data_IF_504509453111
#
_entry.id   IF_504509453111
#
_cell.length_a   1.000
_cell.length_b   1.000
_cell.length_c   1.000
_cell.angle_alpha   90.00
_cell.angle_beta   90.00
_cell.angle_gamma   90.00
#
_symmetry.space_group_name_H-M   'P 1'
#
loop_
_entity.id
_entity.type
_entity.pdbx_description
1 polymer ?
#
# COMPACT_ATOMS: atom_id res chain seq x y z
N UNK A 1 -21.43 14.02 -15.98
CA UNK A 1 -21.02 13.42 -14.71
C UNK A 1 -20.28 12.54 -13.93
N UNK A 2 -19.00 12.30 -13.73
CA UNK A 2 -18.18 11.26 -13.46
C UNK A 2 -19.48 10.08 -12.97
N UNK A 3 -19.65 8.91 -13.41
CA UNK A 3 -19.95 7.42 -12.75
C UNK A 3 -18.89 7.09 -11.50
N UNK A 4 -19.55 5.99 -10.82
CA UNK A 4 -18.44 6.41 -9.35
C UNK A 4 -17.13 5.50 -9.69
N UNK A 5 -17.30 4.30 -10.57
CA UNK A 5 -15.90 3.29 -11.18
C UNK A 5 -15.25 4.89 -11.81
N UNK A 6 -15.01 5.87 -12.37
CA UNK A 6 -14.39 6.87 -13.00
C UNK A 6 -13.81 7.51 -11.82
N UNK A 7 -14.52 7.66 -11.10
CA UNK A 7 -14.38 8.57 -9.51
C UNK A 7 -13.34 7.38 -8.69
N UNK A 8 -13.41 6.40 -8.81
CA UNK A 8 -12.68 5.76 -8.20
C UNK A 8 -11.24 5.39 -9.21
N UNK A 9 -10.90 5.14 -10.17
CA UNK A 9 -10.28 5.10 -11.24
C UNK A 9 -8.95 6.61 -10.84
N UNK A 10 -9.66 7.67 -10.89
CA UNK A 10 -9.32 9.35 -10.73
C UNK A 10 -8.35 8.88 -9.14
N UNK A 11 -9.20 8.73 -8.26
CA UNK A 11 -8.86 8.64 -6.64
C UNK A 11 -7.52 7.89 -6.90
N UNK A 12 -7.61 6.46 -7.11
CA UNK A 12 -6.77 5.41 -7.35
C UNK A 12 -5.40 5.97 -8.22
N UNK A 13 -5.04 6.43 -9.05
CA UNK A 13 -4.11 7.17 -9.49
C UNK A 13 -3.64 8.09 -9.01
N UNK A 14 -4.65 9.01 -8.47
CA UNK A 14 -4.50 10.21 -7.26
C UNK A 14 -3.08 9.70 -6.14
N UNK A 15 -4.33 8.79 -5.23
CA UNK A 15 -3.49 8.27 -4.09
C UNK A 15 -2.29 7.18 -4.40
N UNK A 16 -2.01 6.30 -5.31
CA UNK A 16 -0.99 6.04 -5.74
C UNK A 16 0.22 7.16 -6.26
N UNK A 17 -0.16 8.13 -6.58
CA UNK A 17 1.07 8.99 -7.36
C UNK A 17 1.29 9.56 -5.94
N UNK A 18 0.63 9.88 -5.01
CA UNK A 18 0.62 10.48 -3.98
C UNK A 18 1.97 9.22 -3.01
N UNK A 19 1.83 8.48 -2.92
CA UNK A 19 2.56 7.69 -2.23
C UNK A 19 3.61 7.07 -3.13
N UNK A 20 3.78 7.05 -4.24
CA UNK A 20 5.44 6.86 -4.85
C UNK A 20 6.07 8.32 -4.26
N UNK A 21 5.23 9.40 -4.54
CA UNK A 21 6.43 10.72 -4.12
C UNK A 21 6.70 10.27 -2.49
N UNK A 22 5.98 9.87 -1.52
CA UNK A 22 5.85 9.24 -0.04
C UNK A 22 7.29 8.16 -0.19
N UNK A 23 6.91 6.95 -0.86
CA UNK A 23 8.02 5.81 -1.02
C UNK A 23 9.52 6.38 -1.33
N UNK A 24 9.80 7.18 -2.09
CA UNK A 24 11.05 8.44 -1.90
C UNK A 24 11.71 8.58 -0.98
N UNK A 25 10.61 9.19 -0.02
CA UNK A 25 11.15 10.19 0.93
C UNK A 25 11.37 8.76 2.00
N UNK A 26 10.54 7.94 2.08
CA UNK A 26 10.90 6.97 2.95
C UNK A 26 12.25 6.18 3.21
N UNK A 27 12.68 6.00 1.74
CA UNK A 27 13.61 4.99 0.98
C UNK A 27 14.41 5.78 1.48
N UNK A 28 14.57 6.99 1.26
CA UNK A 28 15.45 8.43 1.56
C UNK A 28 16.55 8.60 3.26
N UNK A 29 15.53 8.31 3.87
CA UNK A 29 14.89 8.26 5.13
C UNK A 29 15.72 6.78 6.19
N UNK A 30 15.29 6.07 5.13
CA UNK A 30 15.63 4.52 5.76
C UNK A 30 17.25 4.51 6.19
N UNK A 31 18.17 5.20 5.70
CA UNK A 31 19.32 5.28 5.45
C UNK A 31 19.90 6.45 7.58
N UNK A 32 18.63 6.97 7.69
CA UNK A 32 19.45 7.73 8.54
C UNK A 32 17.84 7.78 9.83
N UNK A 33 16.90 7.34 9.93
CA UNK A 33 15.33 7.75 10.65
C UNK A 33 15.11 5.82 11.15
N UNK A 34 14.07 5.78 12.50
CA UNK A 34 14.05 4.61 12.65
C UNK A 34 12.66 4.41 11.80
N UNK A 35 11.81 3.08 11.25
CA UNK A 35 11.22 2.94 10.63
C UNK A 35 9.80 3.29 11.48
N UNK A 36 10.20 3.31 13.06
CA UNK A 36 8.78 3.31 13.80
C UNK A 36 8.68 4.24 14.08
N UNK A 37 9.94 5.30 14.33
CA UNK A 37 9.94 6.77 14.42
C UNK A 37 8.66 7.16 13.33
N UNK A 38 9.15 6.74 11.72
CA UNK A 38 8.31 7.29 10.68
C UNK A 38 6.85 6.86 10.80
N UNK A 39 6.43 5.76 11.10
CA UNK A 39 5.25 5.57 11.28
C UNK A 39 4.34 6.18 12.32
N UNK A 40 5.29 6.33 13.90
CA UNK A 40 4.71 7.41 14.81
C UNK A 40 4.28 8.86 14.37
N UNK A 41 5.46 9.51 13.61
CA UNK A 41 4.89 11.24 12.98
C UNK A 41 3.90 10.63 12.40
N UNK A 42 4.12 10.20 11.32
CA UNK A 42 3.25 9.80 10.36
C UNK A 42 1.52 9.72 10.57
N UNK A 43 1.62 9.16 11.55
CA UNK A 43 0.38 8.39 12.51
C UNK A 43 -0.26 10.16 13.13
N UNK A 44 0.52 10.75 13.60
CA UNK A 44 0.30 11.98 14.72
C UNK A 44 -0.04 13.28 13.74
N UNK A 45 0.62 13.34 12.34
CA UNK A 45 0.08 13.97 11.41
C UNK A 45 -0.88 14.02 10.86
N UNK A 46 -1.18 12.08 10.40
CA UNK A 46 -2.21 11.94 9.63
C UNK A 46 -3.60 12.10 10.64
N UNK A 47 -3.36 11.87 11.90
CA UNK A 47 -4.53 12.65 12.55
C UNK A 47 -4.99 13.38 12.81
N UNK A 48 -3.84 14.76 12.66
CA UNK A 48 -4.18 16.08 12.91
C UNK A 48 -4.84 16.43 11.02
N UNK A 49 -4.39 16.18 10.37
CA UNK A 49 -4.84 16.18 8.81
C UNK A 49 -6.76 16.06 8.95
N UNK A 50 -6.52 14.50 9.25
CA UNK A 50 -8.02 14.21 9.41
C UNK A 50 -9.20 15.10 10.23
N UNK A 51 -8.23 15.24 11.32
CA UNK A 51 -9.09 16.50 12.44
C UNK A 51 -9.66 17.46 11.83
N UNK A 52 -8.18 18.08 11.15
CA UNK A 52 -8.51 19.52 10.71
C UNK A 52 -9.37 19.25 8.99
N UNK A 53 -10.09 17.92 8.64
CA UNK A 53 -10.35 18.27 7.51
C UNK A 53 -11.88 18.05 7.96
N UNK A 54 -12.35 17.05 9.42
CA UNK A 54 -13.46 16.92 9.45
C UNK A 54 -13.96 18.48 10.40
N UNK A 55 -13.24 19.13 10.92
CA UNK A 55 -13.58 20.55 11.22
C UNK A 55 -14.33 21.24 10.04
N UNK A 56 -13.29 21.11 8.87
CA UNK A 56 -14.42 22.06 7.99
C UNK A 56 -15.61 21.35 7.19
N UNK A 57 -15.71 19.99 6.85
CA UNK A 57 -16.64 19.25 6.55
C UNK A 57 -17.96 18.97 7.55
N UNK A 58 -18.08 19.21 8.39
CA UNK A 58 -19.01 19.13 9.83
C UNK A 58 -19.30 17.59 10.08
N UNK A 59 -18.19 16.84 9.66
CA UNK A 59 -18.14 14.80 9.36
C UNK A 59 -17.87 14.81 10.84
N UNK A 60 -18.58 13.54 11.10
CA UNK A 60 -18.22 13.36 13.50
C UNK A 60 -17.65 11.95 12.83
N UNK A 61 -16.79 12.20 13.76
CA UNK A 61 -15.88 10.72 13.92
C UNK A 61 -16.59 9.37 14.70
N UNK A 62 -17.42 8.39 14.19
CA UNK A 62 -17.42 7.20 14.85
C UNK A 62 -16.40 6.55 15.53
N UNK A 63 -16.07 6.91 16.49
CA UNK A 63 -15.10 5.38 17.38
C UNK A 63 -15.18 4.03 17.16
N UNK A 64 -16.48 4.02 17.18
CA UNK A 64 -17.10 2.69 17.44
C UNK A 64 -17.05 2.34 16.32
N UNK A 65 -16.23 0.81 15.61
CA UNK A 65 -16.75 0.23 14.31
C UNK A 65 -18.06 -0.87 14.46
N UNK A 66 -18.93 -0.64 13.76
CA UNK A 66 -19.79 -1.70 13.40
C UNK A 66 -18.90 -2.97 13.34
N UNK A 67 -17.70 -3.15 13.00
CA UNK A 67 -17.22 -4.33 12.55
C UNK A 67 -16.13 -4.24 13.67
N UNK A 68 -15.65 -4.63 14.69
CA UNK A 68 -14.44 -4.28 15.63
C UNK A 68 -13.51 -5.14 15.31
N UNK A 69 -13.68 -6.93 14.67
CA UNK A 69 -12.96 -7.48 14.87
C UNK A 69 -12.20 -7.34 13.28
N UNK A 70 -13.41 -6.96 12.14
CA UNK A 70 -12.44 -7.07 11.07
C UNK A 70 -11.95 -5.50 10.80
N UNK A 71 -12.22 -4.80 11.79
CA UNK A 71 -11.38 -3.16 12.09
C UNK A 71 -10.46 -3.89 12.62
N UNK A 72 -9.79 -4.63 13.41
CA UNK A 72 -9.00 -5.44 13.93
C UNK A 72 -8.13 -5.69 12.68
N UNK A 73 -8.17 -6.72 12.57
CA UNK A 73 -7.06 -7.12 11.17
C UNK A 73 -7.45 -6.32 10.68
N UNK A 74 -7.89 -5.55 9.68
CA UNK A 74 -7.45 -4.71 9.14
C UNK A 74 -6.20 -3.81 9.33
N UNK A 75 -6.30 -3.15 10.50
CA UNK A 75 -5.01 -2.54 10.62
C UNK A 75 -3.81 -3.20 11.59
N UNK A 76 -3.95 -4.52 11.88
CA UNK A 76 -2.78 -5.26 12.04
C UNK A 76 -2.19 -5.56 10.26
N UNK A 77 -2.98 -6.14 9.65
CA UNK A 77 -2.58 -6.09 8.34
C UNK A 77 -2.03 -4.96 7.54
N UNK A 78 -2.49 -3.62 7.57
CA UNK A 78 -2.17 -2.87 7.01
C UNK A 78 -0.57 -2.62 8.14
N UNK A 79 -1.15 -2.45 9.11
CA UNK A 79 0.31 -1.81 9.86
C UNK A 79 1.68 -3.00 9.58
N UNK A 80 2.05 -4.14 9.50
CA UNK A 80 2.52 -5.11 9.06
C UNK A 80 2.58 -5.19 7.61
N UNK A 81 1.81 -4.52 7.09
CA UNK A 81 2.00 -4.84 5.71
C UNK A 81 2.87 -3.93 5.08
N UNK A 82 2.78 -2.31 5.65
CA UNK A 82 3.65 -1.44 5.38
C UNK A 82 4.60 -1.71 6.11
N UNK A 83 4.99 -2.05 7.04
CA UNK A 83 6.22 -2.20 7.96
C UNK A 83 7.24 -3.37 7.08
N UNK A 84 6.57 -4.30 6.36
CA UNK A 84 7.22 -5.35 5.15
C UNK A 84 7.85 -4.57 4.32
N UNK A 85 6.87 -4.02 3.76
CA UNK A 85 6.80 -2.72 2.43
C UNK A 85 8.28 -1.89 2.62
N UNK A 86 8.50 -1.17 3.78
CA UNK A 86 9.52 -0.32 4.01
C UNK A 86 10.66 -0.84 4.20
N UNK A 87 10.35 -2.27 5.32
CA UNK A 87 12.23 -2.62 5.63
C UNK A 87 12.47 -3.26 3.92
N UNK A 88 11.71 -3.62 2.83
CA UNK A 88 12.43 -3.92 1.56
C UNK A 88 12.72 -2.80 1.00
N UNK A 89 12.25 -1.47 1.07
CA UNK A 89 13.02 -0.20 0.61
C UNK A 89 14.21 -0.42 1.10
N UNK A 90 14.83 -0.48 2.01
CA UNK A 90 15.77 -0.64 2.93
C UNK A 90 17.01 -1.07 2.02
N UNK A 91 16.73 -2.45 0.84
CA UNK A 91 17.31 -3.08 0.56
C UNK A 91 17.19 -3.21 -1.63
N UNK A 92 15.80 -2.91 -1.25
CA UNK A 92 15.96 -3.21 -2.85
C UNK A 92 15.24 -1.87 -3.87
N UNK A 93 15.59 -1.84 -4.89
CA UNK A 93 15.39 -0.24 -5.49
C UNK A 93 13.46 -0.27 -5.44
N UNK A 94 13.26 1.02 -5.29
CA UNK A 94 12.43 1.30 -5.75
C UNK A 94 10.98 0.50 -6.54
N UNK A 95 11.85 0.68 -7.98
CA UNK A 95 11.42 -0.29 -9.30
C UNK A 95 11.03 -1.65 -9.01
N UNK A 96 11.83 -2.99 -8.36
CA UNK A 96 11.65 -3.85 -8.31
C UNK A 96 10.84 -3.87 -6.83
N UNK A 97 10.73 -3.14 -6.17
CA UNK A 97 9.95 -3.46 -4.43
C UNK A 97 8.59 -2.89 -4.84
N UNK A 98 8.08 -2.40 -5.82
CA UNK A 98 7.04 -1.39 -6.27
C UNK A 98 6.68 -2.52 -7.04
N UNK A 99 7.30 -3.50 -8.41
CA UNK A 99 7.06 -4.01 -8.75
C UNK A 99 6.36 -5.43 -8.24
N UNK A 100 7.17 -5.76 -7.40
CA UNK A 100 6.74 -7.16 -6.31
C UNK A 100 5.17 -6.85 -5.64
N UNK A 101 5.06 -5.82 -5.48
CA UNK A 101 3.75 -5.47 -4.44
C UNK A 101 2.60 -5.24 -5.59
N UNK A 102 2.69 -5.56 -7.14
CA UNK A 102 1.95 -5.32 -7.82
C UNK A 102 1.68 -6.83 -8.14
N UNK A 103 1.60 -7.40 -7.21
CA UNK A 103 0.62 -9.12 -7.48
C UNK A 103 -0.15 -8.67 -6.75
N UNK A 104 -0.68 -7.34 -6.05
CA UNK A 104 -1.39 -6.57 -5.33
C UNK A 104 -3.34 -7.07 -5.80
N UNK A 105 -3.44 -6.51 -7.44
CA UNK A 105 -4.26 -6.79 -8.20
C UNK A 105 -4.53 -7.89 -8.44
N UNK A 106 -3.92 -8.97 -8.05
CA UNK A 106 -3.80 -10.25 -8.65
C UNK A 106 -4.62 -10.84 -7.02
N UNK A 107 -4.32 -10.72 -6.29
CA UNK A 107 -4.47 -11.15 -4.94
C UNK A 107 -5.96 -10.19 -4.35
N UNK A 108 -6.09 -9.28 -4.70
CA UNK A 108 -7.76 -8.42 -4.77
C UNK A 108 -8.81 -9.30 -5.97
N UNK A 109 -8.29 -9.51 -6.80
CA UNK A 109 -9.38 -11.08 -7.63
C UNK A 109 -9.34 -11.79 -7.17
N UNK A 110 -8.79 -12.50 -6.78
CA UNK A 110 -8.67 -14.05 -6.11
C UNK A 110 -9.62 -13.57 -4.98
N UNK A 111 -9.22 -12.86 -4.00
CA UNK A 111 -10.41 -12.19 -2.54
C UNK A 111 -11.35 -12.12 -3.08
N UNK A 112 -11.57 -11.09 -4.11
CA UNK A 112 -13.09 -10.48 -4.30
C UNK A 112 -13.96 -11.78 -4.48
N UNK A 113 -13.50 -13.02 -5.20
CA UNK A 113 -13.93 -13.73 -5.38
C UNK A 113 -14.43 -14.58 -4.72
N UNK A 114 -13.34 -15.06 -3.37
CA UNK A 114 -13.71 -15.58 -2.47
C UNK A 114 -14.87 -15.05 -1.27
N UNK A 115 -14.52 -14.09 -1.11
CA UNK A 115 -15.27 -12.73 -0.09
C UNK A 115 -16.13 -11.90 -0.74
N UNK A 116 -15.89 -11.71 -2.01
CA UNK A 116 -17.66 -10.44 -2.18
C UNK A 116 -18.10 -11.62 -3.28
N UNK A 117 -17.88 -12.60 -3.42
CA UNK A 117 -18.22 -13.76 -4.35
C UNK A 117 -18.47 -13.30 -6.18
N UNK A 118 -17.90 -12.38 -6.50
CA UNK A 118 -17.30 -12.12 -7.51
C UNK A 118 -16.92 -13.19 -8.58
N UNK A 119 -17.82 -13.08 -9.87
CA UNK A 119 -17.72 -14.21 -11.13
C UNK A 119 -16.59 -13.76 -11.92
N UNK A 120 -14.81 -14.64 -11.75
CA UNK A 120 -14.15 -14.63 -12.25
C UNK A 120 -14.03 -15.49 -13.53
N UNK A 121 -13.55 -15.27 -14.81
CA UNK A 121 -13.68 -15.82 -16.17
C UNK A 121 -12.03 -16.47 -16.16
N UNK A 122 -12.46 -17.59 -16.69
CA UNK A 122 -10.99 -18.44 -17.64
C UNK A 122 -9.65 -17.16 -17.61
N UNK A 123 -9.89 -16.18 -18.48
CA UNK A 123 -8.79 -15.46 -18.87
C UNK A 123 -8.68 -14.51 -17.85
N UNK A 124 -8.87 -14.07 -17.01
CA UNK A 124 -8.43 -13.30 -15.53
C UNK A 124 -7.29 -14.24 -15.20
N UNK A 125 -7.88 -15.60 -14.79
CA UNK A 125 -6.85 -16.49 -14.45
C UNK A 125 -5.54 -16.72 -15.15
N UNK A 126 -5.95 -17.03 -16.73
CA UNK A 126 -4.42 -16.93 -17.51
C UNK A 126 -3.49 -15.51 -16.99
N UNK A 127 -4.60 -14.60 -17.23
CA UNK A 127 -3.35 -13.22 -16.58
C UNK A 127 -2.78 -13.02 -15.48
N UNK A 128 -3.70 -13.31 -13.84
CA UNK A 128 -3.24 -13.75 -12.60
C UNK A 128 -1.73 -15.02 -13.30
N UNK A 129 -1.80 -15.93 -13.66
CA UNK A 129 -0.89 -16.95 -13.85
C UNK A 129 0.68 -16.27 -14.21
N UNK A 130 0.17 -15.73 -15.58
CA UNK A 130 0.76 -14.98 -16.50
C UNK A 130 1.91 -13.43 -15.16
N UNK A 131 1.11 -12.89 -14.45
CA UNK A 131 1.78 -12.15 -13.61
C UNK A 131 2.77 -12.52 -12.81
N UNK A 132 2.28 -13.78 -11.79
CA UNK A 132 3.08 -14.49 -11.52
C UNK A 132 4.28 -15.06 -12.20
N UNK A 133 4.80 -15.19 -13.00
CA UNK A 133 5.51 -15.88 -14.10
C UNK A 133 6.67 -14.27 -13.68
N UNK A 134 5.77 -13.13 -14.10
CA UNK A 134 6.69 -11.92 -14.12
C UNK A 134 7.09 -11.66 -12.67
N UNK A 135 6.74 -11.85 -11.64
CA UNK A 135 7.35 -11.83 -10.31
C UNK A 135 8.34 -13.16 -9.94
N UNK A 136 8.14 -14.27 -10.57
CA UNK A 136 9.27 -14.98 -10.55
C UNK A 136 10.66 -15.12 -11.33
N UNK A 137 10.07 -14.13 -12.18
CA UNK A 137 11.65 -13.38 -13.34
C UNK A 137 12.01 -12.35 -12.29
N UNK A 138 11.65 -11.52 -11.86
CA UNK A 138 12.16 -10.44 -11.16
C UNK A 138 12.56 -11.21 -9.50
N UNK A 139 12.54 -11.93 -9.11
CA UNK A 139 12.88 -12.12 -8.37
C UNK A 139 14.22 -13.54 -8.26
N UNK A 140 14.49 -13.79 -9.52
CA UNK A 140 15.24 -14.26 -9.72
C UNK A 140 15.96 -15.84 -8.72
N UNK A 141 15.18 -16.19 -8.29
CA UNK A 141 15.76 -17.51 -7.05
C UNK A 141 16.64 -18.54 -7.36
N UNK A 142 17.56 -18.27 -7.26
CA UNK A 142 18.78 -19.74 -6.82
C UNK A 142 18.35 -19.86 -6.05
N UNK A 143 18.64 -21.34 -5.76
CA UNK A 143 18.78 -22.13 -4.42
C UNK A 143 19.36 -21.98 -3.46
N UNK A 144 20.85 -21.46 -3.94
CA UNK A 144 22.22 -21.27 -3.07
C UNK A 144 21.90 -20.09 -2.56
N UNK A 145 20.91 -19.13 -2.89
CA UNK A 145 20.75 -17.49 -2.95
C UNK A 145 19.37 -16.84 -2.43
N UNK A 146 18.61 -17.59 -2.07
CA UNK A 146 17.06 -17.03 -1.97
C UNK A 146 17.33 -15.52 -1.07
N UNK A 147 17.11 -14.37 -1.76
CA UNK A 147 16.89 -13.30 -0.89
C UNK A 147 15.33 -12.95 -0.58
N UNK A 148 15.00 -13.33 1.14
CA UNK A 148 13.70 -13.24 1.13
C UNK A 148 13.47 -12.09 1.44
N UNK A 149 14.23 -10.87 1.15
CA UNK A 149 13.57 -9.45 1.06
C UNK A 149 12.62 -9.54 -0.11
N UNK A 150 13.03 -10.25 -0.99
CA UNK A 150 11.70 -9.91 -2.39
C UNK A 150 10.32 -10.72 -1.65
N UNK A 151 10.49 -11.48 -0.28
CA UNK A 151 9.14 -11.74 -0.23
C UNK A 151 8.12 -10.43 0.56
N UNK A 152 8.99 -9.88 1.17
CA UNK A 152 8.32 -8.58 1.94
C UNK A 152 7.25 -8.10 0.97
N UNK A 153 7.51 -7.39 -0.60
CA UNK A 153 6.99 -6.67 -1.13
C UNK A 153 5.83 -7.22 -1.34
N UNK A 154 5.61 -8.98 -2.01
CA UNK A 154 4.80 -10.09 -1.95
C UNK A 154 3.91 -10.39 -0.91
N UNK A 155 4.23 -10.43 0.39
CA UNK A 155 3.13 -9.85 1.60
C UNK A 155 2.55 -9.24 1.85
N UNK A 156 3.16 -7.99 1.56
CA UNK A 156 2.43 -6.87 1.73
C UNK A 156 1.70 -6.57 0.61
N UNK A 157 1.97 -6.87 -0.43
CA UNK A 157 0.66 -7.18 -2.03
C UNK A 157 -0.62 -8.07 -1.36
N UNK A 158 -0.50 -9.11 -0.55
CA UNK A 158 -1.06 -9.79 0.02
C UNK A 158 -2.14 -9.29 1.01
N UNK A 159 -1.21 -8.60 1.75
CA UNK A 159 -2.05 -7.98 3.26
C UNK A 159 -3.16 -7.13 2.96
N UNK A 160 -2.30 -6.20 2.25
CA UNK A 160 -2.73 -4.87 1.65
C UNK A 160 -3.91 -5.34 0.70
N UNK A 161 -4.16 -6.26 -0.16
CA UNK A 161 -5.59 -7.31 -0.88
C UNK A 161 -6.67 -7.49 0.05
N UNK A 162 -6.15 -8.00 1.09
CA UNK A 162 -7.08 -8.17 2.16
C UNK A 162 -8.10 -7.02 2.89
N UNK A 163 -6.97 -6.39 3.07
CA UNK A 163 -7.43 -4.73 3.83
C UNK A 163 -8.37 -3.97 3.24
N UNK A 164 -8.21 -3.91 1.39
CA UNK A 164 -8.87 -3.31 0.74
C UNK A 164 -10.41 -4.08 0.41
N UNK A 165 -10.56 -5.57 0.56
CA UNK A 165 -11.33 -5.98 0.61
C UNK A 165 -12.32 -6.08 1.31
N UNK A 166 -12.07 -5.47 2.94
CA UNK A 166 -12.16 -5.72 3.98
C UNK A 166 -12.55 -4.04 4.22
N UNK A 167 -11.93 -3.35 3.96
CA UNK A 167 -12.69 -1.86 3.55
C UNK A 167 -13.82 -1.93 2.64
N UNK A 168 -13.92 -2.46 1.50
CA UNK A 168 -15.31 -2.62 0.98
C UNK A 168 -16.20 -3.35 1.55
N UNK A 169 -16.34 -4.29 2.27
CA UNK A 169 -17.25 -4.61 3.32
C UNK A 169 -17.79 -4.10 3.83
N UNK A 170 -16.84 -3.07 4.57
CA UNK A 170 -17.42 -2.83 5.90
C UNK A 170 -17.65 -1.43 5.25
N UNK A 171 -17.47 -1.11 4.18
CA UNK A 171 -18.47 0.16 4.15
C UNK A 171 -19.62 0.79 3.99
N UNK A 172 -20.39 -0.08 4.33
CA UNK A 172 -21.94 -0.35 4.44
C UNK A 172 -22.04 1.02 5.53
N UNK A 173 -21.03 0.67 6.39
CA UNK A 173 -21.58 1.19 7.70
C UNK A 173 -20.33 2.14 8.99
N UNK A 174 -19.77 1.42 8.86
CA UNK A 174 -18.31 2.31 8.86
C UNK A 174 -17.85 3.51 7.52
N UNK A 175 -17.98 4.99 8.31
CA UNK A 175 -17.53 6.01 7.43
C UNK A 175 -16.14 5.94 6.66
N UNK A 176 -15.87 6.37 5.86
CA UNK A 176 -14.48 6.30 5.34
C UNK A 176 -13.23 7.17 6.38
N UNK A 177 -13.60 8.15 6.80
CA UNK A 177 -13.10 8.95 7.95
C UNK A 177 -12.79 8.21 9.33
N UNK A 178 -13.99 7.34 9.86
CA UNK A 178 -13.59 6.11 10.76
C UNK A 178 -12.77 5.08 10.40
N UNK A 179 -12.78 4.55 9.10
CA UNK A 179 -11.93 3.24 8.61
C UNK A 179 -10.32 4.32 8.52
N UNK A 180 -10.21 5.31 8.23
CA UNK A 180 -8.61 5.81 8.58
C UNK A 180 -8.20 6.60 9.82
N UNK A 181 -9.12 7.22 10.79
CA UNK A 181 -9.05 7.63 12.01
C UNK A 181 -8.36 6.08 12.57
N UNK A 182 -9.39 4.97 12.44
CA UNK A 182 -8.63 3.49 13.14
C UNK A 182 -7.26 3.02 12.27
N UNK A 183 -6.98 3.29 11.19
CA UNK A 183 -5.66 3.33 10.72
C UNK A 183 -4.45 3.84 11.79
N UNK A 184 -4.85 5.02 11.51
CA UNK A 184 -3.76 6.04 12.22
C UNK A 184 -3.64 5.70 13.97
N UNK A 185 -4.51 5.60 14.42
CA UNK A 185 -4.52 5.41 16.02
C UNK A 185 -4.08 4.06 16.52
N UNK A 186 -4.11 3.01 15.45
CA UNK A 186 -3.93 1.48 15.74
C UNK A 186 -2.11 1.70 15.42
N UNK A 187 -1.79 2.22 14.28
CA UNK A 187 -0.54 2.79 13.97
C UNK A 187 0.67 3.20 15.04
N UNK A 188 -0.02 4.26 15.49
CA UNK A 188 0.37 5.24 16.86
C UNK A 188 0.41 4.23 17.54
N UNK A 189 -0.31 3.55 18.18
CA UNK A 189 -0.18 2.75 19.35
C UNK A 189 0.71 1.75 19.26
N UNK A 190 0.75 0.68 18.36
CA UNK A 190 1.69 0.20 17.79
C UNK A 190 3.26 0.33 17.81
N UNK A 191 3.32 1.36 17.09
CA UNK A 191 4.37 2.29 16.79
C UNK A 191 5.17 2.52 18.06
N UNK A 192 4.67 3.32 19.35
CA UNK A 192 4.86 3.71 20.53
C UNK A 192 4.71 2.45 21.06
N UNK A 193 4.09 1.48 21.08
CA UNK A 193 4.60 0.27 22.34
C UNK A 193 5.63 -0.30 21.39
N UNK A 194 5.76 -0.35 20.43
CA UNK A 194 7.39 -1.32 19.83
C UNK A 194 8.46 -0.37 20.33
N UNK A 195 8.30 1.09 20.28
CA UNK A 195 9.42 1.68 20.57
C UNK A 195 9.94 1.78 22.17
N UNK A 196 8.80 1.79 22.70
CA UNK A 196 9.26 1.51 23.94
C UNK A 196 9.93 0.34 24.57
N UNK A 197 10.46 -0.81 24.00
CA UNK A 197 11.06 -1.59 24.07
C UNK A 197 12.28 -1.76 23.13
N UNK A 198 12.42 -1.21 21.73
CA UNK A 198 13.58 -0.87 21.04
C UNK A 198 13.61 0.31 20.41
N UNK A 199 13.10 1.36 20.70
CA UNK A 199 13.35 2.70 20.32
C UNK A 199 14.36 3.90 20.99
N UNK A 200 15.38 3.19 21.57
CA UNK A 200 16.77 3.68 22.67
C UNK A 200 17.91 3.29 21.73
N UNK A 201 17.91 2.65 20.58
CA UNK A 201 18.96 1.95 19.97
C UNK A 201 19.84 1.29 20.59
N UNK A 202 19.33 0.23 21.47
CA UNK A 202 20.25 -0.61 22.83
C UNK A 202 20.49 -2.00 21.41
N UNK A 203 19.55 -2.23 20.88
CA UNK A 203 19.10 -3.29 19.71
C UNK A 203 20.00 -2.88 18.59
N UNK A 204 20.89 -1.77 18.11
CA UNK A 204 21.25 -1.56 16.78
C UNK A 204 23.02 -1.47 16.88
N UNK A 205 23.00 -2.91 16.83
CA UNK A 205 24.54 -3.45 17.06
C UNK A 205 24.97 -4.35 15.74
N UNK A 206 23.86 -4.17 14.47
CA UNK A 206 24.07 -5.11 13.63
C UNK A 206 24.48 -4.00 12.37
N UNK A 207 25.27 -4.10 11.51
CA UNK A 207 25.30 -3.68 10.19
C UNK A 207 25.14 -3.68 9.12
N UNK A 208 23.37 -4.87 9.22
CA UNK A 208 22.43 -4.79 8.79
C UNK A 208 21.64 -3.52 8.46
N UNK A 209 21.33 -2.84 7.02
CA UNK A 209 20.47 -1.78 6.75
C UNK A 209 19.21 -2.34 7.23
N UNK A 210 18.74 -3.15 7.11
CA UNK A 210 17.60 -3.44 7.31
C UNK A 210 16.88 -3.59 8.98
N UNK A 211 18.03 -4.23 9.51
CA UNK A 211 18.23 -3.76 11.63
C UNK A 211 18.40 -2.74 11.75
N UNK A 212 19.18 -2.01 10.79
CA UNK A 212 19.81 -0.83 11.21
C UNK A 212 18.25 0.43 11.11
N UNK A 213 17.73 0.16 9.94
CA UNK A 213 16.09 0.54 9.91
C UNK A 213 14.80 0.09 10.66
N UNK A 214 15.00 -1.03 11.24
CA UNK A 214 14.36 -1.37 12.51
C UNK A 214 14.74 -0.86 14.06
N UNK A 215 16.10 -0.84 14.22
CA UNK A 215 16.59 -0.70 15.88
C UNK A 215 17.28 0.62 15.76
N UNK A 216 17.05 1.46 14.92
CA UNK A 216 17.88 3.21 14.88
C UNK A 216 17.10 3.45 15.59
N UNK A 217 18.18 4.44 17.03
CA UNK A 217 17.71 5.28 17.99
C UNK A 217 16.76 6.60 17.56
N UNK A 218 15.42 6.71 18.50
CA UNK A 218 14.78 7.62 17.51
C UNK A 218 15.22 8.97 18.21
N UNK A 219 15.42 9.99 16.72
CA UNK A 219 16.44 11.56 17.10
C UNK A 219 14.88 11.86 16.56
N UNK A 220 14.63 13.28 17.39
CA UNK A 220 14.63 14.49 17.29
C UNK A 220 15.37 15.79 17.23
N UNK A 221 16.21 15.70 16.13
CA UNK A 221 16.50 17.19 16.04
C UNK A 221 15.82 17.93 14.31
N UNK A 222 15.63 18.99 14.56
CA UNK A 222 15.63 20.10 13.84
C UNK A 222 16.29 20.25 12.57
N UNK A 223 16.37 19.13 11.44
CA UNK A 223 16.81 18.83 9.85
C UNK A 223 15.99 18.61 8.96
N UNK A 224 16.47 18.47 7.88
CA UNK A 224 15.65 17.95 6.46
C UNK A 224 15.11 16.59 6.90
N UNK A 225 15.07 15.91 7.45
CA UNK A 225 14.56 14.83 8.03
C UNK A 225 13.32 14.74 8.53
N UNK A 226 13.14 16.03 9.37
CA UNK A 226 11.86 16.40 9.98
C UNK A 226 10.96 16.91 9.22
N UNK A 227 11.74 17.89 8.30
CA UNK A 227 10.12 17.79 7.45
C UNK A 227 9.86 17.15 6.34
N UNK A 228 10.83 16.39 6.09
CA UNK A 228 10.14 15.08 5.06
C UNK A 228 9.30 14.10 6.12
N UNK A 229 9.56 14.02 7.61
CA UNK A 229 8.85 13.53 8.09
C UNK A 229 7.00 13.66 8.42
N UNK A 230 7.26 15.23 8.42
CA UNK A 230 6.02 16.20 7.75
C UNK A 230 5.35 15.63 6.58
N UNK A 231 6.22 15.93 5.68
CA UNK A 231 5.70 15.65 4.45
C UNK A 231 5.03 14.15 4.25
N UNK A 232 5.49 13.38 4.52
CA UNK A 232 4.92 11.88 4.78
C UNK A 232 3.91 12.02 4.97
N UNK A 233 3.37 12.08 6.48
CA UNK A 233 2.22 12.23 7.22
C UNK A 233 1.30 12.78 6.46
N UNK A 234 1.74 14.05 5.90
CA UNK A 234 0.49 14.68 5.60
C UNK A 234 0.36 13.87 3.59
N UNK A 235 1.17 13.32 3.00
CA UNK A 235 1.34 12.48 1.80
C UNK A 235 0.38 11.18 2.41
N UNK A 236 0.69 10.58 3.26
CA UNK A 236 0.02 9.24 3.75
C UNK A 236 -1.59 9.86 3.57
N UNK A 237 -1.83 10.66 4.50
CA UNK A 237 -3.09 11.31 5.05
C UNK A 237 -4.14 11.21 3.31
N UNK A 238 -3.63 12.13 2.51
CA UNK A 238 -4.30 12.70 1.21
C UNK A 238 -3.97 11.06 0.46
N UNK A 239 -2.70 10.25 0.47
CA UNK A 239 -2.83 9.24 -0.31
C UNK A 239 -4.21 8.07 0.30
N UNK A 240 -4.02 7.74 1.79
CA UNK A 240 -5.08 6.54 2.18
C UNK A 240 -6.34 7.15 2.21
N UNK A 241 -6.75 8.75 2.01
CA UNK A 241 -8.18 9.40 1.72
C UNK A 241 -8.51 8.42 0.66
N UNK A 242 -7.64 9.60 -0.77
CA UNK A 242 -7.70 8.77 -1.96
C UNK A 242 -8.36 7.51 -2.16
N UNK A 243 -7.47 6.54 -1.34
CA UNK A 243 -7.42 4.69 -1.72
C UNK A 243 -8.60 4.76 -0.52
N UNK A 244 -9.18 4.90 0.31
CA UNK A 244 -10.19 4.45 0.91
C UNK A 244 -11.56 4.83 0.49
N UNK A 245 -11.47 5.73 -0.11
CA UNK A 245 -12.21 6.56 -0.95
C UNK A 245 -12.76 5.50 -2.06
N UNK A 246 -11.71 5.64 -3.08
CA UNK A 246 -12.14 4.48 -3.92
C UNK A 246 -12.44 2.99 -3.87
N UNK A 247 -11.90 2.52 -3.09
CA UNK A 247 -12.39 1.12 -2.84
C UNK A 247 -13.64 1.17 -2.22
N UNK A 248 -14.20 2.14 -1.47
CA UNK A 248 -15.63 2.31 -0.87
C UNK A 248 -16.37 2.29 -2.24
N UNK A 249 -16.22 3.40 -3.33
CA UNK A 249 -17.47 3.78 -4.31
C UNK A 249 -17.51 2.92 -5.24
N UNK A 250 -16.36 1.87 -5.93
CA UNK A 250 -16.09 1.69 -6.69
C UNK A 250 -15.50 -0.32 -6.68
N UNK A 251 -16.20 -1.17 -7.55
CA UNK A 251 -15.71 -2.36 -6.99
C UNK A 251 -14.16 -2.60 -7.53
N UNK A 252 -13.60 -2.94 -6.60
CA UNK A 252 -12.26 -3.50 -6.04
C UNK A 252 -11.33 -3.91 -7.24
N UNK A 253 -11.59 -4.99 -8.10
CA UNK A 253 -11.02 -5.36 -9.21
C UNK A 253 -11.25 -4.60 -11.17
N UNK A 254 -12.04 -3.58 -10.62
CA UNK A 254 -11.97 -2.34 -12.03
C UNK A 254 -11.10 -1.27 -11.43
N UNK A 255 -10.71 -1.10 -10.34
CA UNK A 255 -9.86 -0.12 -10.26
C UNK A 255 -8.37 -0.23 -9.63
N UNK A 256 -8.45 -1.79 -9.07
CA UNK A 256 -7.33 -1.94 -8.92
C UNK A 256 -6.20 -2.02 -9.86
N UNK A 257 -6.33 -2.33 -11.19
CA UNK A 257 -5.23 -2.39 -12.30
C UNK A 257 -4.62 -0.78 -12.77
N UNK A 258 -5.17 0.04 -12.02
CA UNK A 258 -4.98 1.34 -12.25
C UNK A 258 -4.02 2.17 -11.32
N UNK A 259 -3.49 0.91 -9.87
CA UNK A 259 -2.45 0.99 -8.83
C UNK A 259 -1.29 0.87 -9.69
N UNK A 260 -0.98 0.39 -10.83
CA UNK A 260 -0.12 -0.03 -12.01
C UNK A 260 0.88 1.51 -12.17
N UNK A 261 -0.01 2.81 -11.89
CA UNK A 261 0.93 4.07 -12.32
C UNK A 261 1.98 4.37 -11.44
N UNK A 262 1.68 3.63 -10.35
CA UNK A 262 3.21 3.33 -8.94
C UNK A 262 4.21 2.74 -9.82
N UNK A 263 4.20 2.09 -10.30
CA UNK A 263 5.10 1.96 -11.32
C UNK A 263 6.06 2.89 -12.37
N UNK A 264 5.17 3.49 -12.85
CA UNK A 264 5.54 4.37 -13.85
C UNK A 264 6.25 5.56 -12.86
N UNK A 265 5.84 5.84 -11.59
CA UNK A 265 6.69 6.87 -10.84
C UNK A 265 7.82 6.12 -10.24
N UNK A 266 7.61 4.89 -9.87
CA UNK A 266 8.52 4.03 -9.27
C UNK A 266 10.04 3.89 -10.02
N UNK A 267 10.03 3.75 -11.27
CA UNK A 267 11.15 3.58 -12.37
C UNK A 267 11.44 4.83 -12.88
N UNK A 268 11.19 5.64 -12.57
CA UNK A 268 11.30 7.89 -13.16
C UNK A 268 11.89 8.30 -11.66
N UNK A 269 11.23 7.85 -10.69
CA UNK A 269 11.90 8.52 -9.49
C UNK A 269 12.54 7.76 -8.60
N UNK A 270 12.84 6.84 -9.06
CA UNK A 270 14.22 5.67 -8.45
C UNK A 270 15.54 5.98 -9.47
N UNK A 271 15.03 6.23 -10.63
CA UNK A 271 16.09 6.89 -11.66
C UNK A 271 16.66 8.03 -11.50
N UNK A 272 15.88 9.02 -11.28
CA UNK A 272 16.08 10.51 -11.29
C UNK A 272 16.47 10.93 -10.14
N UNK A 273 16.52 10.27 -8.30
CA UNK A 273 17.00 10.44 -7.29
C UNK A 273 17.76 9.31 -6.46
N UNK A 274 17.91 8.14 -6.73
CA UNK A 274 18.65 7.13 -6.79
C UNK A 274 19.69 6.79 -7.82
N UNK A 275 19.41 7.03 -9.11
CA UNK A 275 20.47 6.56 -10.43
C UNK A 275 19.56 5.02 -10.29
N UNK A 276 18.94 4.72 -10.07
CA UNK A 276 18.65 2.65 -9.80
C UNK A 276 17.99 2.77 -10.99
N UNK A 277 18.27 2.08 -11.93
CA UNK A 277 17.35 1.53 -13.30
C UNK A 277 17.34 0.24 -13.00
N UNK A 278 16.27 -0.43 -13.36
CA UNK A 278 15.88 -1.82 -13.66
C UNK A 278 16.79 -2.58 -13.75
N UNK A 279 17.67 -3.52 -13.89
CA UNK A 279 18.43 -4.36 -14.86
C UNK A 279 17.39 -5.29 -15.83
N UNK A 280 17.31 -6.19 -17.02
CA UNK A 280 17.17 -6.33 -18.07
C UNK A 280 16.02 -7.55 -17.46
N UNK A 281 16.10 -8.36 -16.18
CA UNK A 281 15.69 -9.36 -15.78
C UNK A 281 14.51 -8.43 -15.33
N UNK A 282 14.90 -7.92 -14.51
CA UNK A 282 13.11 -6.65 -14.05
C UNK A 282 12.70 -6.22 -14.97
N UNK A 283 13.28 -5.65 -15.74
CA UNK A 283 12.50 -4.92 -17.21
C UNK A 283 11.40 -5.98 -17.47
N UNK A 284 11.79 -7.16 -17.94
CA UNK A 284 11.29 -7.94 -18.20
C UNK A 284 9.73 -8.75 -17.86
N UNK A 285 10.16 -8.95 -16.16
CA UNK A 285 9.12 -9.25 -15.62
C UNK A 285 8.13 -8.23 -14.77
N UNK A 286 8.50 -6.80 -14.68
CA UNK A 286 7.81 -5.47 -14.89
C UNK A 286 7.07 -5.75 -16.20
N UNK A 287 7.54 -5.84 -17.17
CA UNK A 287 6.30 -5.81 -18.54
C UNK A 287 5.36 -6.58 -18.39
N UNK A 288 5.77 -7.93 -18.13
CA UNK A 288 5.15 -9.25 -17.92
C UNK A 288 3.66 -8.47 -17.14
N UNK A 289 4.00 -8.37 -15.87
CA UNK A 289 3.09 -8.16 -14.67
C UNK A 289 2.43 -6.98 -15.27
N UNK A 290 3.15 -5.46 -15.60
CA UNK A 290 1.67 -4.37 -16.28
C UNK A 290 1.13 -5.32 -17.21
N UNK A 291 1.52 -6.27 -18.13
CA UNK A 291 1.15 -6.21 -19.44
C UNK A 291 -0.11 -7.11 -18.97
N UNK A 292 -0.04 -7.78 -18.10
CA UNK A 292 -1.42 -9.11 -17.36
C UNK A 292 -2.31 -8.46 -17.03
N UNK A 293 -1.53 -7.34 -15.64
CA UNK A 293 -2.93 -6.12 -15.40
C UNK A 293 -3.52 -5.91 -16.68
N UNK A 294 -2.90 -4.94 -17.32
CA UNK A 294 -3.56 -4.36 -18.25
C UNK A 294 -4.54 -5.05 -19.65
N UNK A 295 -4.04 -6.03 -19.36
CA UNK A 295 -5.17 -7.34 -20.24
C UNK A 295 -6.17 -7.51 -19.54
N UNK A 296 -6.13 -7.48 -18.45
CA UNK A 296 -7.23 -7.26 -17.28
C UNK A 296 -8.53 -6.69 -17.75
N UNK A 297 -7.92 -5.01 -17.04
CA UNK A 297 -8.50 -4.09 -17.80
C UNK A 297 -9.41 -3.75 -18.54
N UNK A 298 -8.45 -3.65 -20.29
CA UNK A 298 -9.40 -3.37 -21.18
C UNK A 298 -10.16 -4.74 -21.51
N UNK A 299 -9.64 -6.20 -21.06
CA UNK A 299 -11.13 -6.83 -21.99
C UNK A 299 -12.58 -6.86 -20.91
N UNK A 300 -12.09 -6.50 -19.62
CA UNK A 300 -13.46 -5.90 -19.05
C UNK A 300 -13.99 -4.42 -19.42
N UNK A 301 -13.69 -3.57 -19.69
CA UNK A 301 -13.72 -2.73 -20.31
C UNK A 301 -14.87 -3.06 -21.74
N UNK A 302 -14.48 -3.80 -22.29
CA UNK A 302 -14.77 -4.36 -24.06
C UNK A 302 -16.68 -5.36 -23.53
N UNK A 303 -16.49 -5.77 -22.35
CA UNK A 303 -17.41 -6.60 -22.16
C UNK A 303 -18.80 -6.38 -21.94
N UNK A 304 -18.44 -4.73 -21.63
CA UNK A 304 -19.71 -4.12 -20.60
C UNK A 304 -20.60 -5.10 -19.67
N UNK A 305 -20.20 -5.72 -19.07
CA UNK A 305 -21.04 -7.09 -17.81
C UNK A 305 -20.95 -5.91 -17.33
N UNK A 306 -22.08 -6.16 -16.24
CA UNK A 306 -22.06 -4.92 -15.00
C UNK A 306 -21.52 -5.73 -13.97
N UNK A 307 -20.23 -4.76 -14.09
CA UNK A 307 -19.47 -5.37 -12.79
C UNK A 307 -19.77 -5.27 -11.29
N UNK A 308 -21.20 -4.67 -11.42
CA UNK A 308 -21.76 -4.59 -9.43
C UNK A 308 -22.76 -5.23 -9.40
N UNK A 309 -22.72 -6.30 -8.45
CA UNK A 309 -23.88 -6.81 -8.06
C UNK A 309 -24.58 -5.54 -7.47
N UNK A 310 -26.19 -4.91 -8.07
CA UNK A 310 -27.08 -3.58 -7.49
C UNK A 310 -27.54 -3.93 -6.02
N UNK A 311 -26.97 -5.21 -5.82
CA UNK A 311 -27.43 -5.62 -3.90
C UNK A 311 -26.09 -5.76 -2.98
N UNK A 312 -26.07 -5.00 -2.21
CA UNK A 312 -25.21 -5.20 -0.84
C UNK A 312 -25.89 -6.21 -0.43
N UNK A 313 -24.97 -7.20 0.28
CA UNK A 313 -25.02 -8.23 0.57
C UNK A 313 -25.79 -8.31 2.02
N UNK A 314 -26.76 -8.83 2.47
CA UNK A 314 -27.56 -8.64 3.27
C UNK A 314 -26.98 -10.03 4.46
#
# INVERSE_FOLDING_TARGET
MFNDTQKGIFLIILGMSIFSFQDVLIKYLSTNTSVFQIFFVRSIIGLLVISVFLSFTKQKIIFKSEYPILTLIRVILFFSAFLAFYISLSRLSLAVANSLFFTSPFFITIFSMIFLKEKIGIRRWAAIICGFVGVIIIMNPKIDNLNLFYLLPVYCALAYALSMIIIKYTSDKDSVYSQIFHLYISALIMSSLISLFIGDGSLNIYDDPSLQFLFREWYLSYNQNTIFLFVIGIAGALGFFCLHQAYRIASPPSIAPFEYILILWSISLGWVVFGDVPDSRSFVGITIIIGSGLYIFFRENIRKAPISTEKPLR
#
